data_IF_355963664111
#
_entry.id   IF_355963664111
#
_cell.length_a   1.000
_cell.length_b   1.000
_cell.length_c   1.000
_cell.angle_alpha   90.00
_cell.angle_beta   90.00
_cell.angle_gamma   90.00
#
_symmetry.space_group_name_H-M   'P 1'
#
loop_
_entity.id
_entity.type
_entity.pdbx_description
1 polymer ?
#
# COMPACT_ATOMS: atom_id res chain seq x y z
N UNK A 1 8.71 -10.75 74.24
CA UNK A 1 9.31 -9.42 74.80
C UNK A 1 9.40 -7.87 74.31
N UNK A 2 8.74 -7.61 74.94
CA UNK A 2 7.72 -5.57 74.96
C UNK A 2 7.76 -5.24 75.85
N UNK A 3 9.23 -4.99 76.42
CA UNK A 3 9.47 -3.90 77.46
C UNK A 3 10.92 -3.73 77.53
N UNK A 4 11.47 -2.82 76.43
CA UNK A 4 12.80 -2.69 76.63
C UNK A 4 12.97 -0.96 76.21
N UNK A 5 11.94 -1.01 74.98
CA UNK A 5 12.19 0.35 74.64
C UNK A 5 11.47 2.17 75.61
N UNK A 6 11.23 1.81 76.56
CA UNK A 6 10.41 2.43 77.37
C UNK A 6 11.25 2.87 78.61
N UNK A 7 12.55 2.76 78.73
CA UNK A 7 13.58 3.19 80.38
C UNK A 7 14.41 4.32 79.98
N UNK A 8 15.00 4.01 77.97
CA UNK A 8 15.79 5.22 77.50
C UNK A 8 15.53 6.34 77.17
N UNK A 9 13.93 6.39 77.35
CA UNK A 9 13.98 8.22 76.95
C UNK A 9 13.08 9.09 78.39
N UNK A 10 13.73 8.71 79.45
CA UNK A 10 13.38 8.99 81.25
C UNK A 10 14.94 8.92 81.32
N UNK A 11 16.14 8.72 81.15
CA UNK A 11 17.00 9.05 81.54
C UNK A 11 18.08 9.94 81.06
N UNK A 12 17.61 10.33 79.52
CA UNK A 12 18.20 11.26 78.54
C UNK A 12 17.17 12.95 79.13
N UNK A 13 16.26 12.54 79.64
CA UNK A 13 15.37 13.96 79.95
C UNK A 13 15.75 14.18 81.27
N UNK A 14 16.26 13.63 82.27
CA UNK A 14 16.74 13.59 83.55
C UNK A 14 18.33 14.36 83.68
N UNK A 15 18.59 13.78 82.82
CA UNK A 15 20.21 14.46 82.87
C UNK A 15 20.34 15.95 81.85
N UNK A 16 19.47 16.00 81.21
CA UNK A 16 18.98 17.21 80.50
C UNK A 16 18.42 18.10 81.64
N UNK A 17 17.71 18.22 82.24
CA UNK A 17 17.74 18.53 83.61
C UNK A 17 18.22 19.03 84.00
N UNK A 18 19.35 18.29 84.59
CA UNK A 18 20.39 18.36 85.49
C UNK A 18 21.24 19.33 85.06
N UNK A 19 21.52 19.83 83.81
CA UNK A 19 22.14 20.91 83.03
C UNK A 19 21.71 22.26 83.19
N UNK A 20 20.51 22.43 83.10
CA UNK A 20 19.95 23.79 83.20
C UNK A 20 20.67 24.36 84.97
N UNK A 21 20.89 23.66 85.83
CA UNK A 21 20.84 24.19 87.18
C UNK A 21 22.59 24.47 87.67
N UNK A 22 23.52 24.30 86.46
CA UNK A 22 24.20 25.74 86.67
C UNK A 22 23.85 27.25 86.54
N UNK A 23 24.64 27.71 87.73
CA UNK A 23 24.50 29.19 87.11
C UNK A 23 25.18 29.60 86.10
N UNK A 24 24.69 29.44 85.09
CA UNK A 24 25.54 29.90 83.87
C UNK A 24 25.49 31.56 83.87
N UNK A 25 26.90 32.03 83.62
CA UNK A 25 27.01 33.61 83.37
C UNK A 25 25.97 33.89 82.11
N UNK A 26 25.86 35.57 82.35
CA UNK A 26 24.93 35.53 81.36
C UNK A 26 25.53 35.29 80.14
N UNK A 27 26.76 35.58 80.11
CA UNK A 27 27.87 35.39 78.60
C UNK A 27 27.66 34.04 78.43
N UNK A 28 28.04 32.93 79.15
CA UNK A 28 27.77 31.57 78.55
C UNK A 28 26.52 31.19 78.42
N UNK A 29 25.38 31.73 78.57
CA UNK A 29 23.99 31.61 78.53
C UNK A 29 23.83 31.90 76.94
N UNK A 30 24.22 33.51 76.75
CA UNK A 30 24.25 34.13 75.16
C UNK A 30 25.06 33.42 74.46
N UNK A 31 26.45 32.54 74.66
CA UNK A 31 27.08 31.51 73.88
C UNK A 31 26.27 30.71 73.29
N UNK A 32 25.93 29.79 74.07
CA UNK A 32 24.74 28.70 73.70
C UNK A 32 23.64 29.26 73.40
N UNK A 33 23.21 29.81 73.49
CA UNK A 33 22.06 30.36 72.83
C UNK A 33 22.44 30.80 71.33
N UNK A 34 23.46 31.35 70.97
CA UNK A 34 24.11 31.55 69.84
C UNK A 34 24.21 30.63 68.99
N UNK A 35 25.09 29.64 69.42
CA UNK A 35 25.47 28.09 69.16
C UNK A 35 24.01 27.49 68.79
N UNK A 36 23.08 27.40 69.24
CA UNK A 36 22.14 26.37 68.74
C UNK A 36 20.94 27.08 68.10
N UNK A 37 20.75 28.65 67.78
CA UNK A 37 20.77 29.15 67.27
C UNK A 37 21.13 28.89 65.66
N UNK A 38 22.47 28.70 65.43
CA UNK A 38 23.17 28.50 64.14
C UNK A 38 23.31 27.29 63.93
N UNK A 39 23.08 26.45 64.54
CA UNK A 39 22.64 24.30 64.50
C UNK A 39 21.22 24.72 63.96
N UNK A 40 20.17 25.18 64.64
CA UNK A 40 19.03 25.39 64.67
C UNK A 40 18.58 25.74 62.64
N UNK A 41 19.31 26.84 62.24
CA UNK A 41 19.51 28.01 61.16
C UNK A 41 20.00 26.71 60.03
N UNK A 42 21.15 26.04 60.16
CA UNK A 42 21.62 24.82 59.57
C UNK A 42 20.86 23.89 59.26
N UNK A 43 20.16 22.97 60.23
CA UNK A 43 19.13 22.38 60.15
C UNK A 43 18.21 22.68 59.22
N UNK A 44 17.79 23.69 59.63
CA UNK A 44 16.38 24.30 58.65
C UNK A 44 17.15 24.28 57.30
N UNK A 45 18.47 25.01 56.90
CA UNK A 45 18.94 25.10 55.56
C UNK A 45 18.65 23.75 54.57
N UNK A 46 19.13 22.78 55.54
CA UNK A 46 19.35 21.00 55.36
C UNK A 46 17.68 20.86 55.08
N UNK A 47 16.87 20.94 55.70
CA UNK A 47 15.65 20.60 55.57
C UNK A 47 14.77 21.26 54.38
N UNK A 48 15.14 22.98 54.35
CA UNK A 48 14.42 22.97 53.10
C UNK A 48 15.26 22.52 51.75
N UNK A 49 16.45 22.64 51.84
CA UNK A 49 16.85 21.84 50.70
C UNK A 49 16.82 20.59 50.49
N UNK A 50 16.33 19.47 51.38
CA UNK A 50 15.89 18.31 50.98
C UNK A 50 14.31 18.50 50.28
N UNK A 51 13.79 19.24 51.07
CA UNK A 51 11.96 19.17 50.33
C UNK A 51 12.36 20.17 49.00
N UNK A 52 13.30 20.66 48.06
CA UNK A 52 12.91 21.40 47.20
C UNK A 52 13.61 20.25 46.10
N UNK A 53 14.79 19.73 47.18
CA UNK A 53 15.32 18.45 46.03
C UNK A 53 14.09 17.15 45.42
N UNK A 54 13.45 17.05 46.71
CA UNK A 54 12.07 16.19 46.78
C UNK A 54 11.21 16.70 45.42
N UNK A 55 10.66 17.90 45.96
CA UNK A 55 9.69 18.44 44.74
C UNK A 55 10.16 18.38 43.60
N UNK A 56 11.48 18.66 43.34
CA UNK A 56 12.05 18.81 42.07
C UNK A 56 12.04 17.49 41.44
N UNK A 57 11.81 16.54 41.79
CA UNK A 57 12.08 14.96 41.99
C UNK A 57 11.05 14.38 41.29
N UNK A 58 9.48 14.75 42.01
CA UNK A 58 8.51 14.44 41.92
C UNK A 58 7.89 15.07 40.84
N UNK A 59 8.29 16.64 40.19
CA UNK A 59 7.93 16.97 39.02
C UNK A 59 8.53 16.89 37.66
N UNK A 60 9.82 16.08 38.11
CA UNK A 60 10.08 15.24 36.75
C UNK A 60 9.81 14.18 36.57
N UNK A 61 9.53 13.38 37.51
CA UNK A 61 8.87 11.97 37.56
C UNK A 61 7.88 12.29 36.70
N UNK A 62 6.46 13.13 37.20
CA UNK A 62 5.35 13.35 36.47
C UNK A 62 5.06 14.15 34.98
N UNK A 63 6.45 14.64 35.09
CA UNK A 63 6.71 15.45 33.66
C UNK A 63 6.92 14.44 32.63
N UNK A 64 7.88 13.33 33.20
CA UNK A 64 8.46 11.86 32.33
C UNK A 64 7.35 11.15 32.17
N UNK A 65 6.26 10.81 33.17
CA UNK A 65 4.86 10.02 32.78
C UNK A 65 3.83 10.61 32.34
N UNK A 66 3.86 11.86 31.98
CA UNK A 66 2.43 12.28 31.41
C UNK A 66 3.80 12.51 29.72
N UNK A 67 4.38 12.79 29.38
CA UNK A 67 5.32 12.32 28.04
C UNK A 67 5.41 10.68 27.58
N UNK A 68 5.45 10.29 28.71
CA UNK A 68 5.06 8.36 28.23
C UNK A 68 3.93 8.34 27.76
N UNK A 69 3.03 8.71 28.31
CA UNK A 69 1.16 8.75 27.95
C UNK A 69 1.08 9.31 27.12
N UNK A 70 1.68 10.51 26.50
CA UNK A 70 1.48 11.04 25.12
C UNK A 70 2.22 10.29 24.07
N UNK A 71 3.33 9.72 24.49
CA UNK A 71 3.78 8.79 23.14
C UNK A 71 2.99 7.78 23.32
N UNK A 72 2.77 6.89 23.81
CA UNK A 72 1.56 5.46 23.81
C UNK A 72 0.05 6.24 23.01
N UNK A 73 -0.23 7.41 23.52
CA UNK A 73 -1.75 7.76 22.55
C UNK A 73 -1.17 7.54 21.62
N UNK A 74 0.40 8.83 20.83
CA UNK A 74 0.59 8.56 19.33
C UNK A 74 0.48 7.75 19.01
N UNK A 75 1.37 6.67 19.57
CA UNK A 75 1.82 5.44 18.85
C UNK A 75 0.25 4.23 18.66
N UNK A 76 -0.51 4.84 20.12
CA UNK A 76 -1.92 3.70 19.73
C UNK A 76 -3.03 4.48 18.19
N UNK A 77 -2.95 6.01 17.86
CA UNK A 77 -3.30 6.45 17.21
C UNK A 77 -2.63 6.02 15.47
N UNK A 78 -1.32 5.94 15.56
CA UNK A 78 -0.92 5.08 14.29
C UNK A 78 -1.09 3.89 14.13
N UNK A 79 -0.77 3.00 15.08
CA UNK A 79 -1.48 1.62 15.40
C UNK A 79 -3.12 1.51 14.77
N UNK A 80 -3.64 2.54 15.19
CA UNK A 80 -5.35 2.02 14.68
C UNK A 80 -5.13 2.41 13.26
N UNK A 81 -4.78 3.65 13.04
CA UNK A 81 -5.27 4.18 11.40
C UNK A 81 -4.67 3.23 10.59
N UNK A 82 -3.24 2.32 11.01
CA UNK A 82 -2.73 1.47 9.85
C UNK A 82 -3.47 0.35 10.01
N UNK A 83 -4.08 -0.42 10.89
CA UNK A 83 -5.43 -1.06 11.19
C UNK A 83 -6.69 -0.75 10.36
N UNK A 84 -7.09 0.28 10.61
CA UNK A 84 -8.31 0.54 9.46
C UNK A 84 -8.02 0.38 8.18
N UNK A 85 -6.88 1.32 8.11
CA UNK A 85 -6.34 0.98 6.09
C UNK A 85 -6.03 -0.55 5.63
N UNK A 86 -5.22 -1.18 6.78
CA UNK A 86 -5.55 -3.07 6.58
C UNK A 86 -6.78 -3.43 6.07
N UNK A 87 -7.91 -2.84 7.31
CA UNK A 87 -9.50 -3.37 6.94
C UNK A 87 -9.47 -2.76 5.14
N UNK A 88 -9.32 -1.81 5.04
CA UNK A 88 -10.25 -1.39 4.21
C UNK A 88 -9.49 -1.86 2.86
N UNK A 89 -8.26 -1.67 2.43
CA UNK A 89 -7.16 -2.60 1.50
C UNK A 89 -7.59 -3.82 1.90
N UNK A 90 -8.01 -4.87 2.67
CA UNK A 90 -8.48 -6.45 2.24
C UNK A 90 -9.97 -5.88 1.58
N UNK A 91 -10.96 -5.43 2.19
CA UNK A 91 -12.30 -5.02 1.76
C UNK A 91 -12.68 -4.93 0.46
N UNK A 92 -11.13 -3.81 -0.62
CA UNK A 92 -11.33 -3.41 -1.82
C UNK A 92 -10.75 -4.71 -2.65
N UNK A 93 -9.52 -5.45 -2.06
CA UNK A 93 -9.20 -6.08 -2.45
C UNK A 93 -10.34 -7.90 -2.97
N UNK A 94 -10.97 -7.76 -1.79
CA UNK A 94 -12.50 -8.75 -2.05
C UNK A 94 -13.28 -8.46 -3.14
N UNK A 95 -14.10 -7.01 -2.74
CA UNK A 95 -14.35 -6.41 -3.93
C UNK A 95 -13.80 -6.73 -4.96
N UNK A 96 -13.00 -6.07 -5.58
CA UNK A 96 -12.68 -6.26 -7.03
C UNK A 96 -11.90 -7.48 -7.37
N UNK A 97 -11.32 -8.27 -6.44
CA UNK A 97 -12.05 -9.92 -7.18
C UNK A 97 -12.94 -10.59 -6.93
N UNK A 98 -14.15 -10.23 -6.19
CA UNK A 98 -15.52 -10.60 -6.55
C UNK A 98 -16.75 -10.43 -8.31
N UNK A 99 -15.91 -8.86 -8.43
CA UNK A 99 -16.03 -8.39 -9.74
C UNK A 99 -15.54 -8.81 -10.78
N UNK A 100 -14.00 -8.97 -10.48
CA UNK A 100 -13.02 -10.15 -11.57
C UNK A 100 -14.51 -11.33 -11.87
N UNK A 101 -14.59 -11.91 -10.62
CA UNK A 101 -14.62 -13.38 -11.03
C UNK A 101 -16.72 -13.18 -11.63
N UNK A 102 -17.45 -11.95 -11.57
CA UNK A 102 -18.63 -11.88 -11.94
C UNK A 102 -18.29 -11.77 -13.58
N UNK A 103 -17.31 -10.61 -13.46
CA UNK A 103 -16.63 -10.65 -14.82
C UNK A 103 -16.54 -11.52 -16.15
N UNK A 104 -15.75 -12.68 -15.32
CA UNK A 104 -15.45 -13.85 -16.13
C UNK A 104 -16.45 -14.60 -16.45
N UNK A 105 -17.26 -14.79 -15.18
CA UNK A 105 -18.59 -15.60 -15.35
C UNK A 105 -19.81 -15.13 -16.42
N UNK A 106 -19.69 -14.06 -16.41
CA UNK A 106 -20.33 -13.38 -17.50
C UNK A 106 -20.26 -13.50 -19.22
N UNK A 107 -18.49 -13.00 -19.27
CA UNK A 107 -17.29 -13.71 -20.50
C UNK A 107 -17.79 -15.04 -21.29
N UNK A 108 -17.82 -16.10 -20.21
CA UNK A 108 -18.36 -17.68 -20.52
C UNK A 108 -19.91 -17.45 -20.29
N UNK A 109 -20.74 -17.06 -20.02
CA UNK A 109 -21.84 -16.69 -20.12
C UNK A 109 -22.42 -16.18 -22.15
N UNK A 110 -21.54 -15.47 -21.90
CA UNK A 110 -22.03 -14.55 -23.24
C UNK A 110 -21.20 -15.81 -24.75
N UNK A 111 -20.37 -15.81 -24.18
CA UNK A 111 -19.58 -16.90 -25.10
C UNK A 111 -19.92 -18.38 -25.42
N UNK A 112 -21.07 -19.33 -24.35
CA UNK A 112 -21.51 -19.79 -24.43
C UNK A 112 -23.21 -19.63 -25.54
N UNK A 113 -23.82 -18.41 -24.39
CA UNK A 113 -25.05 -18.17 -25.27
C UNK A 113 -24.54 -18.02 -26.89
N UNK A 114 -23.62 -16.97 -27.45
CA UNK A 114 -22.80 -17.14 -28.72
C UNK A 114 -22.73 -18.41 -29.22
N UNK A 115 -22.22 -19.54 -28.93
CA UNK A 115 -22.22 -20.69 -29.44
C UNK A 115 -23.78 -21.51 -29.78
N UNK A 116 -24.42 -20.91 -29.18
CA UNK A 116 -25.92 -21.55 -29.04
C UNK A 116 -26.76 -21.11 -29.95
N UNK A 117 -26.15 -19.73 -29.99
CA UNK A 117 -27.09 -19.18 -30.99
C UNK A 117 -26.86 -19.56 -32.40
N UNK A 118 -25.51 -19.57 -32.51
CA UNK A 118 -24.82 -20.05 -33.67
C UNK A 118 -24.91 -21.54 -34.33
N UNK A 119 -25.16 -22.71 -33.15
CA UNK A 119 -25.72 -23.39 -33.51
C UNK A 119 -27.37 -23.54 -33.74
N UNK A 120 -28.20 -22.77 -32.98
CA UNK A 120 -29.56 -22.51 -33.84
C UNK A 120 -29.72 -22.49 -35.48
N UNK A 121 -29.15 -21.12 -35.25
CA UNK A 121 -28.69 -20.48 -36.83
C UNK A 121 -28.07 -21.67 -37.83
N UNK A 122 -27.73 -22.56 -37.38
CA UNK A 122 -26.96 -23.19 -38.78
C UNK A 122 -27.84 -24.41 -38.72
N UNK A 123 -28.35 -24.60 -37.57
CA UNK A 123 -29.43 -26.03 -37.52
C UNK A 123 -31.01 -25.39 -38.24
N UNK A 124 -31.40 -24.08 -38.60
CA UNK A 124 -32.44 -23.39 -39.36
C UNK A 124 -31.43 -23.49 -40.56
N UNK A 125 -30.12 -23.38 -40.84
CA UNK A 125 -30.02 -22.94 -42.04
C UNK A 125 -29.66 -24.34 -42.64
N UNK A 126 -29.61 -25.30 -42.13
CA UNK A 126 -29.44 -27.21 -42.33
C UNK A 126 -31.47 -27.22 -42.76
N UNK A 127 -32.09 -26.98 -42.13
CA UNK A 127 -33.58 -27.02 -42.49
C UNK A 127 -33.86 -25.88 -43.84
N UNK A 128 -33.45 -24.91 -43.66
CA UNK A 128 -33.05 -24.02 -45.25
C UNK A 128 -33.09 -24.50 -46.61
N UNK A 129 -32.01 -25.34 -46.40
CA UNK A 129 -30.98 -25.97 -47.34
C UNK A 129 -31.81 -27.32 -47.87
N UNK A 130 -32.46 -28.07 -47.03
CA UNK A 130 -33.06 -29.14 -47.65
C UNK A 130 -34.30 -28.60 -48.75
N UNK A 131 -34.62 -26.96 -48.18
CA UNK A 131 -36.37 -26.71 -49.25
C UNK A 131 -35.63 -25.79 -50.47
N UNK A 132 -34.22 -25.38 -50.19
CA UNK A 132 -34.15 -24.42 -51.41
C UNK A 132 -33.91 -25.31 -52.13
N UNK A 133 -34.47 -24.70 -53.64
CA UNK A 133 -34.25 -25.14 -54.71
C UNK A 133 -32.91 -24.86 -55.53
N UNK A 134 -32.67 -26.04 -56.73
CA UNK A 134 -31.35 -26.04 -56.76
C UNK A 134 -30.95 -24.50 -57.14
N UNK A 135 -29.84 -24.05 -57.32
CA UNK A 135 -29.62 -22.83 -57.73
C UNK A 135 -29.56 -22.97 -59.35
N UNK A 136 -29.98 -22.49 -60.21
CA UNK A 136 -29.94 -22.78 -61.42
C UNK A 136 -28.29 -22.04 -61.89
N UNK A 137 -28.08 -22.70 -62.72
CA UNK A 137 -25.97 -22.76 -62.78
C UNK A 137 -26.01 -21.33 -63.56
N UNK A 138 -26.42 -19.87 -63.21
CA UNK A 138 -26.26 -18.87 -63.80
C UNK A 138 -24.68 -18.13 -64.28
N UNK A 139 -23.83 -19.51 -64.12
CA UNK A 139 -22.69 -18.90 -64.54
C UNK A 139 -22.35 -19.08 -66.18
N UNK A 140 -23.52 -19.58 -67.36
CA UNK A 140 -23.61 -19.27 -68.55
C UNK A 140 -24.10 -18.22 -68.93
N UNK A 141 -23.36 -18.03 -69.82
CA UNK A 141 -23.53 -16.23 -70.86
C UNK A 141 -24.06 -16.40 -71.86
N UNK A 142 -24.77 -16.78 -72.84
CA UNK A 142 -25.09 -16.68 -74.46
C UNK A 142 -24.14 -15.40 -75.22
N UNK A 143 -22.78 -15.99 -75.49
CA UNK A 143 -21.81 -15.32 -76.61
C UNK A 143 -22.03 -15.46 -77.76
N UNK A 144 -22.26 -15.25 -78.41
CA UNK A 144 -22.51 -15.36 -79.94
C UNK A 144 -23.20 -16.57 -80.72
N UNK A 145 -24.32 -16.43 -79.85
CA UNK A 145 -25.44 -18.00 -80.23
C UNK A 145 -24.77 -18.75 -79.49
N UNK A 146 -23.23 -19.22 -78.80
CA UNK A 146 -22.74 -20.49 -77.94
C UNK A 146 -23.28 -20.27 -76.15
N UNK A 147 -23.25 -20.81 -75.70
CA UNK A 147 -23.74 -21.30 -74.23
C UNK A 147 -21.78 -21.19 -74.15
N UNK A 148 -21.53 -20.16 -73.61
CA UNK A 148 -20.03 -20.26 -72.97
C UNK A 148 -20.34 -19.62 -71.61
N UNK A 149 -19.46 -20.72 -71.06
CA UNK A 149 -19.13 -20.33 -68.98
C UNK A 149 -18.63 -19.78 -68.57
N UNK A 150 -18.68 -18.51 -68.01
CA UNK A 150 -18.20 -17.86 -66.73
C UNK A 150 -16.15 -17.65 -67.29
N UNK A 151 -15.87 -19.04 -67.46
CA UNK A 151 -14.10 -18.89 -67.62
C UNK A 151 -13.94 -19.48 -69.19
N UNK A 152 -14.84 -19.26 -70.03
CA UNK A 152 -14.90 -19.89 -71.65
C UNK A 152 -14.02 -18.17 -71.92
N UNK A 153 -13.39 -18.71 -73.01
CA UNK A 153 -11.91 -17.61 -73.42
C UNK A 153 -13.10 -16.25 -73.57
N UNK A 154 -14.15 -15.87 -74.09
CA UNK A 154 -14.40 -14.45 -73.69
C UNK A 154 -13.70 -13.58 -72.25
N UNK A 155 -13.93 -13.89 -71.06
CA UNK A 155 -13.55 -13.44 -70.34
C UNK A 155 -11.75 -13.34 -70.24
N UNK A 156 -11.78 -12.89 -71.16
CA UNK A 156 -10.10 -12.21 -71.21
C UNK A 156 -9.91 -10.86 -71.04
N UNK A 157 -8.71 -10.65 -70.54
CA UNK A 157 -8.04 -11.31 -69.17
C UNK A 157 -8.32 -12.73 -68.49
N UNK A 158 -7.62 -13.66 -68.36
CA UNK A 158 -7.69 -14.59 -67.51
C UNK A 158 -8.03 -13.68 -66.00
N UNK A 159 -8.86 -14.03 -65.01
CA UNK A 159 -8.96 -13.53 -63.76
C UNK A 159 -7.36 -13.81 -62.97
N UNK A 160 -6.62 -12.97 -62.83
CA UNK A 160 -5.37 -13.30 -62.58
C UNK A 160 -5.51 -13.36 -60.76
N UNK A 161 -4.98 -14.53 -60.15
CA UNK A 161 -4.73 -14.49 -58.42
C UNK A 161 -3.92 -13.23 -58.39
N UNK A 162 -3.35 -12.56 -58.78
CA UNK A 162 -2.54 -11.56 -58.20
C UNK A 162 -3.63 -9.91 -58.14
N UNK A 163 -3.60 -9.68 -57.05
CA UNK A 163 -3.64 -8.37 -56.71
C UNK A 163 -2.49 -7.43 -57.46
N UNK A 164 -2.73 -6.61 -58.46
CA UNK A 164 -1.48 -6.16 -58.91
C UNK A 164 -1.52 -4.57 -58.00
N UNK A 165 -2.11 -4.52 -57.08
CA UNK A 165 -2.09 -3.57 -56.14
C UNK A 165 -1.80 -4.32 -54.67
N UNK A 166 -0.73 -4.07 -54.44
CA UNK A 166 -0.06 -4.84 -53.18
C UNK A 166 -1.51 -4.18 -51.95
N UNK A 167 -1.88 -4.82 -51.15
CA UNK A 167 -2.68 -4.51 -50.35
C UNK A 167 -2.39 -3.08 -49.43
N UNK A 168 -1.98 -1.71 -49.78
CA UNK A 168 -1.62 -0.88 -49.17
C UNK A 168 -2.14 -0.64 -47.33
N UNK A 169 -1.37 -0.99 -46.71
CA UNK A 169 -2.39 -0.87 -45.27
C UNK A 169 -2.70 0.69 -45.55
N UNK A 170 -3.92 0.90 -44.63
CA UNK A 170 -4.54 1.92 -44.71
C UNK A 170 -3.76 2.86 -44.00
N UNK A 171 -3.17 4.19 -44.50
CA UNK A 171 -2.51 5.37 -43.51
C UNK A 171 -3.14 5.18 -42.21
N UNK A 172 -2.67 5.27 -40.91
CA UNK A 172 -3.54 5.61 -39.91
C UNK A 172 -3.65 6.64 -39.66
N UNK A 173 -4.44 7.73 -39.49
CA UNK A 173 -4.45 9.16 -39.25
C UNK A 173 -3.31 9.53 -38.20
N UNK A 174 -2.13 10.62 -38.31
CA UNK A 174 -1.21 10.69 -37.16
C UNK A 174 -2.22 10.85 -35.72
N UNK A 175 -1.69 10.74 -34.81
CA UNK A 175 -2.52 10.56 -33.47
C UNK A 175 -2.30 12.40 -33.33
N UNK A 176 -3.81 13.01 -32.68
CA UNK A 176 -3.78 14.49 -32.97
C UNK A 176 -2.57 14.96 -31.81
N UNK A 177 -1.84 16.24 -32.15
CA UNK A 177 -0.76 16.30 -31.42
C UNK A 177 -1.38 16.95 -30.64
N UNK A 178 -1.24 16.68 -28.89
CA UNK A 178 -1.57 17.03 -27.94
C UNK A 178 -1.52 18.89 -27.48
N UNK A 179 -2.53 19.53 -28.27
CA UNK A 179 -2.45 20.87 -27.80
C UNK A 179 -2.61 20.94 -25.87
N UNK A 180 -1.76 21.67 -25.67
CA UNK A 180 -1.63 21.50 -24.21
C UNK A 180 -2.72 21.77 -23.44
N UNK A 181 -3.92 21.50 -22.75
CA UNK A 181 -4.73 22.16 -22.13
C UNK A 181 -5.51 21.31 -20.82
N UNK A 182 -4.89 20.66 -19.64
CA UNK A 182 -5.61 20.19 -18.60
C UNK A 182 -6.14 19.03 -18.17
N UNK A 183 -5.61 18.67 -17.05
CA UNK A 183 -6.05 17.43 -16.92
C UNK A 183 -7.30 17.09 -16.05
N UNK A 184 -8.46 16.82 -16.49
CA UNK A 184 -9.52 16.54 -15.77
C UNK A 184 -10.65 15.94 -16.47
N UNK A 185 -10.28 14.41 -17.48
CA UNK A 185 -11.08 13.64 -17.64
C UNK A 185 -10.78 12.29 -17.89
N UNK A 186 -11.08 11.47 -16.80
CA UNK A 186 -10.54 10.30 -16.63
C UNK A 186 -11.18 9.26 -18.17
N UNK A 187 -10.83 9.16 -18.98
CA UNK A 187 -11.41 8.25 -20.26
C UNK A 187 -10.88 7.00 -19.84
N UNK A 188 -11.98 6.18 -19.35
CA UNK A 188 -12.07 3.93 -19.14
C UNK A 188 -11.52 4.39 -20.96
N UNK A 189 -10.11 3.61 -20.75
CA UNK A 189 -9.96 2.94 -22.02
C UNK A 189 -10.42 1.38 -22.19
N UNK A 190 -11.16 1.29 -23.47
CA UNK A 190 -11.78 -0.11 -23.99
C UNK A 190 -10.73 -0.98 -24.06
N UNK A 191 -10.44 -2.38 -23.68
CA UNK A 191 -8.96 -3.22 -23.79
C UNK A 191 -9.54 -3.06 -25.52
N UNK A 192 -9.00 -3.15 -26.47
CA UNK A 192 -8.63 -3.55 -27.63
C UNK A 192 -7.17 -4.38 -27.62
N UNK A 193 -7.47 -5.59 -27.39
CA UNK A 193 -7.05 -6.81 -27.50
C UNK A 193 -6.59 -6.89 -29.08
N UNK A 194 -5.54 -6.45 -29.62
CA UNK A 194 -4.86 -6.04 -30.87
C UNK A 194 -3.07 -6.81 -31.12
N UNK A 195 -3.35 -7.75 -30.77
CA UNK A 195 -2.37 -8.60 -31.06
C UNK A 195 -1.43 -7.71 -32.48
N UNK A 196 -0.18 -7.27 -32.07
CA UNK A 196 0.02 -6.94 -33.55
C UNK A 196 1.27 -8.10 -33.83
N UNK A 197 0.44 -8.20 -35.24
CA UNK A 197 1.44 -9.37 -36.25
C UNK A 197 3.24 -8.36 -36.37
N UNK A 198 4.01 -9.72 -35.49
CA UNK A 198 5.17 -9.35 -35.53
C UNK A 198 5.63 -10.18 -36.67
N UNK A 199 6.38 -9.40 -37.96
CA UNK A 199 7.54 -9.77 -38.74
C UNK A 199 9.07 -9.50 -38.32
N UNK A 200 9.18 -10.19 -37.71
CA UNK A 200 10.87 -10.44 -37.38
C UNK A 200 11.65 -10.67 -38.08
N UNK A 201 11.91 -9.83 -38.93
CA UNK A 201 13.28 -9.94 -39.74
C UNK A 201 14.64 -9.84 -38.62
N UNK A 202 15.54 -11.03 -38.83
CA UNK A 202 16.49 -11.24 -38.00
C UNK A 202 17.68 -10.46 -37.68
N UNK A 203 17.77 -9.45 -36.36
CA UNK A 203 18.45 -8.97 -36.56
C UNK A 203 19.35 -9.41 -35.64
N UNK A 204 20.64 -10.14 -35.62
CA UNK A 204 21.94 -10.78 -34.60
C UNK A 204 22.71 -10.08 -33.98
N UNK A 205 21.89 -9.54 -32.49
CA UNK A 205 22.87 -9.12 -32.00
C UNK A 205 23.19 -9.40 -30.67
N UNK A 206 24.12 -9.90 -30.63
CA UNK A 206 25.03 -10.39 -29.43
C UNK A 206 25.17 -9.76 -27.54
N UNK A 207 24.66 -10.53 -27.01
CA UNK A 207 24.95 -10.02 -25.63
C UNK A 207 26.29 -9.94 -25.22
N UNK A 208 26.71 -8.98 -24.50
CA UNK A 208 27.55 -8.69 -23.85
C UNK A 208 27.62 -9.06 -22.33
N UNK A 209 27.86 -10.34 -21.59
CA UNK A 209 27.65 -10.29 -20.42
C UNK A 209 29.58 -10.12 -19.70
N UNK A 210 29.32 -9.42 -19.10
CA UNK A 210 30.62 -9.86 -17.70
C UNK A 210 30.04 -8.85 -16.63
N UNK A 211 28.65 -9.16 -16.09
CA UNK A 211 28.89 -9.23 -14.43
C UNK A 211 30.09 -9.73 -13.67
N UNK A 212 30.90 -8.81 -12.99
CA UNK A 212 31.81 -9.34 -12.34
C UNK A 212 31.04 -9.94 -10.76
N UNK A 213 31.14 -10.85 -10.78
CA UNK A 213 30.77 -11.76 -9.30
C UNK A 213 31.97 -12.32 -9.09
N UNK A 214 33.13 -11.57 -7.90
CA UNK A 214 34.05 -12.30 -7.73
C UNK A 214 33.19 -12.78 -6.01
N UNK A 215 33.11 -13.48 -5.20
CA UNK A 215 32.81 -13.91 -4.28
C UNK A 215 34.32 -14.15 -3.08
N UNK A 216 33.69 -13.62 -1.75
CA UNK A 216 34.04 -14.41 -0.73
C UNK A 216 35.87 -14.79 -0.17
N UNK A 217 35.72 -14.01 0.75
CA UNK A 217 37.01 -14.56 1.73
C UNK A 217 38.14 -14.97 1.31
N UNK A 218 39.42 -14.61 2.14
CA UNK A 218 39.89 -14.81 3.44
C UNK A 218 41.50 -14.94 3.58
N UNK A 219 41.56 -14.29 4.39
CA UNK A 219 42.85 -14.32 5.37
C UNK A 219 44.26 -13.36 4.38
N UNK A 220 45.24 -13.16 5.17
CA UNK A 220 45.90 -13.15 7.02
C UNK A 220 46.60 -11.31 6.67
#
# INVERSE_FOLDING_TARGET
SFNADLENGRQSHADEISLENRNLTPWESWLLDKEKKARNELQRKFAEERKVKEEKLEKELQEKASEEQKRIRAQEKNQAKYREWLQKKKEEEQERKKKEQEQEENSKAEQLEKKEKAKKMFEEWLEQAKIKPRPTLHSYGYVNGKLTGYYDGSSYPAPGFLNPIPWKPIPMPPPPKETVKNPSAKKKKRAVSSQPYNSNVSSLYKPKDNLRVVGGTLRR
#
